data_IF_029365143931
#
_entry.id   IF_029365143931
#
_cell.length_a   1.000
_cell.length_b   1.000
_cell.length_c   1.000
_cell.angle_alpha   90.00
_cell.angle_beta   90.00
_cell.angle_gamma   90.00
#
_symmetry.space_group_name_H-M   'P 1'
#
loop_
_entity.id
_entity.type
_entity.pdbx_description
1 polymer ?
#
# COMPACT_ATOMS: atom_id res chain seq x y z
N UNK A 1 -38.96 54.16 54.32
CA UNK A 1 -37.66 53.57 54.70
C UNK A 1 -37.63 52.58 52.96
N UNK A 2 -36.72 52.66 52.05
CA UNK A 2 -36.96 52.26 50.64
C UNK A 2 -35.64 51.19 50.52
N UNK A 3 -36.01 49.65 50.57
CA UNK A 3 -34.77 48.68 50.83
C UNK A 3 -34.96 48.62 48.91
N UNK A 4 -33.18 48.82 48.71
CA UNK A 4 -32.86 48.68 47.23
C UNK A 4 -32.70 47.17 47.62
N UNK A 5 -33.21 46.37 46.73
CA UNK A 5 -32.96 45.09 46.46
C UNK A 5 -31.67 45.14 45.15
N UNK A 6 -30.41 44.75 45.47
CA UNK A 6 -29.13 44.26 44.41
C UNK A 6 -29.15 42.87 43.79
N UNK A 7 -28.90 43.09 43.01
CA UNK A 7 -29.58 41.67 42.25
C UNK A 7 -27.92 41.61 41.72
N UNK A 8 -27.35 39.93 42.20
CA UNK A 8 -26.47 40.13 41.66
C UNK A 8 -26.07 38.98 40.60
N UNK A 9 -25.75 39.29 39.30
CA UNK A 9 -25.75 38.55 38.28
C UNK A 9 -24.38 37.48 37.97
N UNK A 10 -24.32 36.60 38.42
CA UNK A 10 -23.53 35.45 38.59
C UNK A 10 -23.15 35.08 36.92
N UNK A 11 -21.91 35.98 36.11
CA UNK A 11 -21.43 35.20 35.01
C UNK A 11 -21.00 34.16 35.25
N UNK A 12 -21.26 33.08 34.44
CA UNK A 12 -20.85 31.85 34.26
C UNK A 12 -19.88 32.05 33.18
N UNK A 13 -18.46 31.90 33.15
CA UNK A 13 -17.72 31.73 32.15
C UNK A 13 -17.69 30.61 31.93
N UNK A 14 -18.23 29.79 30.54
CA UNK A 14 -17.45 28.38 30.30
C UNK A 14 -16.33 28.27 29.65
N UNK A 15 -15.31 27.93 30.37
CA UNK A 15 -14.58 27.96 29.49
C UNK A 15 -14.22 26.46 28.38
N UNK A 16 -14.82 26.56 27.26
CA UNK A 16 -14.48 25.51 26.42
C UNK A 16 -13.16 24.93 26.24
N UNK A 17 -12.74 24.24 26.89
CA UNK A 17 -11.50 23.39 26.39
C UNK A 17 -11.68 23.20 25.22
N UNK A 18 -11.35 23.76 24.06
CA UNK A 18 -11.06 22.58 22.57
C UNK A 18 -9.69 21.94 23.08
N UNK A 19 -10.23 21.23 22.82
CA UNK A 19 -8.36 19.82 22.70
C UNK A 19 -8.50 20.47 21.47
N UNK A 20 -7.71 21.10 20.99
CA UNK A 20 -7.05 21.06 19.61
C UNK A 20 -6.17 19.39 19.55
N UNK A 21 -6.97 18.40 19.14
CA UNK A 21 -6.26 17.38 18.40
C UNK A 21 -4.97 18.00 17.27
N UNK A 22 -3.67 18.35 17.91
CA UNK A 22 -2.74 18.30 16.84
C UNK A 22 -2.47 17.08 15.94
N UNK A 23 -3.07 17.31 14.66
CA UNK A 23 -3.01 16.33 13.96
C UNK A 23 -1.39 16.65 13.62
N UNK A 24 -0.36 15.98 14.20
CA UNK A 24 1.09 16.21 13.54
C UNK A 24 0.32 15.76 12.06
N UNK A 25 0.74 16.47 11.55
CA UNK A 25 0.78 16.43 9.70
C UNK A 25 2.39 16.60 9.12
N UNK A 26 2.72 15.34 9.79
CA UNK A 26 4.14 15.13 9.32
C UNK A 26 4.10 14.63 7.95
N UNK A 27 3.14 15.46 6.94
CA UNK A 27 3.21 15.01 5.56
C UNK A 27 4.71 15.22 4.92
N UNK A 28 5.48 14.11 4.69
CA UNK A 28 6.60 13.88 3.84
C UNK A 28 6.87 14.31 3.04
N UNK A 29 7.77 15.42 2.63
CA UNK A 29 8.56 16.39 1.70
C UNK A 29 9.53 15.66 0.96
N UNK A 30 9.41 14.57 1.22
CA UNK A 30 10.78 13.80 0.31
C UNK A 30 10.33 13.92 -1.05
N UNK A 31 11.34 13.56 -1.90
CA UNK A 31 11.17 13.46 -3.02
C UNK A 31 10.94 11.97 -2.93
N UNK A 32 10.46 11.41 -4.04
CA UNK A 32 9.89 9.92 -4.24
C UNK A 32 9.16 9.35 -3.04
N UNK A 33 7.72 10.03 -2.56
CA UNK A 33 6.83 9.36 -1.92
C UNK A 33 6.75 7.91 -2.66
N UNK A 34 6.77 6.83 -1.97
CA UNK A 34 6.58 5.25 -2.43
C UNK A 34 5.25 5.03 -1.27
N UNK A 35 4.57 4.50 -2.05
CA UNK A 35 3.10 3.79 -1.25
C UNK A 35 3.08 2.63 -1.35
N UNK A 36 3.59 1.59 -0.36
CA UNK A 36 3.30 0.16 -1.06
C UNK A 36 1.83 -0.22 -0.28
N UNK A 37 1.11 -0.25 -0.94
CA UNK A 37 -0.59 -0.66 -1.37
C UNK A 37 -0.62 -2.24 -1.45
N UNK A 38 -1.87 -2.51 -0.56
CA UNK A 38 -1.82 -3.68 -0.66
C UNK A 38 -2.72 -4.72 0.55
N UNK A 39 -2.57 -5.75 0.24
CA UNK A 39 -2.81 -6.88 1.83
C UNK A 39 -1.77 -7.36 2.58
N UNK A 40 -1.75 -8.81 2.96
CA UNK A 40 -0.83 -9.30 3.85
C UNK A 40 0.70 -9.45 3.25
N UNK A 41 0.72 -9.62 2.13
CA UNK A 41 2.14 -9.26 1.12
C UNK A 41 2.48 -8.32 1.43
N UNK A 42 1.63 -7.09 1.98
CA UNK A 42 2.36 -5.57 1.85
C UNK A 42 2.86 -5.76 3.36
N UNK A 43 1.78 -5.85 4.48
CA UNK A 43 1.53 -5.40 5.89
C UNK A 43 2.85 -6.58 6.60
N UNK A 44 3.21 -7.78 5.87
CA UNK A 44 4.04 -8.66 6.42
C UNK A 44 3.55 -9.18 7.97
N UNK A 45 3.88 -10.44 8.31
CA UNK A 45 3.95 -10.57 9.94
C UNK A 45 5.13 -11.12 10.36
N UNK A 46 6.30 -10.57 10.24
CA UNK A 46 7.27 -11.27 11.41
C UNK A 46 7.39 -11.88 12.21
N UNK A 47 8.03 -13.07 12.93
CA UNK A 47 8.98 -13.95 11.89
C UNK A 47 7.88 -14.98 10.97
N UNK A 48 6.76 -14.54 11.22
CA UNK A 48 5.60 -15.86 10.18
C UNK A 48 5.96 -15.72 9.08
N UNK A 49 6.11 -14.48 8.54
CA UNK A 49 6.25 -14.41 7.15
C UNK A 49 6.70 -12.64 6.52
N UNK A 50 7.37 -12.47 5.53
CA UNK A 50 8.33 -11.40 5.20
C UNK A 50 7.12 -10.64 4.49
N UNK A 51 7.46 -9.43 3.82
CA UNK A 51 6.80 -8.47 3.33
C UNK A 51 8.80 -8.01 2.58
N UNK A 52 8.03 -8.11 1.09
CA UNK A 52 9.03 -7.62 0.56
C UNK A 52 10.15 -6.10 0.50
N UNK A 53 9.13 -5.11 1.38
CA UNK A 53 9.49 -3.61 1.77
C UNK A 53 10.32 -3.61 2.73
N UNK A 54 11.31 -4.31 3.66
CA UNK A 54 12.24 -4.18 4.32
C UNK A 54 13.49 -4.18 3.24
N UNK A 55 13.20 -5.16 2.28
CA UNK A 55 14.57 -5.79 1.29
C UNK A 55 14.50 -5.03 0.19
N UNK A 56 13.27 -4.28 -0.27
CA UNK A 56 13.01 -3.06 -1.55
C UNK A 56 14.01 -2.26 -0.48
N UNK A 57 13.65 -1.41 0.35
CA UNK A 57 14.09 -0.47 1.58
C UNK A 57 15.55 -0.72 1.54
N UNK A 58 16.31 -1.58 1.48
CA UNK A 58 18.00 -2.09 1.53
C UNK A 58 18.31 -1.69 0.11
N UNK A 59 17.64 -2.10 -0.56
CA UNK A 59 18.23 -2.11 -1.89
C UNK A 59 18.66 -0.18 -2.57
N UNK A 60 17.28 0.19 -2.17
CA UNK A 60 17.17 1.79 -2.52
C UNK A 60 18.04 2.51 -1.77
N UNK A 61 18.40 2.12 -0.41
CA UNK A 61 19.40 3.06 0.14
C UNK A 61 20.85 2.87 0.28
N UNK A 62 21.29 1.52 -0.35
CA UNK A 62 22.56 0.89 -0.77
C UNK A 62 22.75 1.33 -2.02
N UNK A 63 22.11 2.12 -2.74
CA UNK A 63 22.09 2.75 -4.01
C UNK A 63 22.08 4.23 -3.74
N UNK A 64 21.59 4.56 -2.80
CA UNK A 64 21.91 5.72 -2.71
C UNK A 64 20.27 6.69 -2.95
N UNK A 65 19.38 6.16 -3.38
CA UNK A 65 18.06 6.95 -3.33
C UNK A 65 17.23 7.66 -2.49
N UNK A 66 17.20 8.38 -2.84
CA UNK A 66 16.34 9.48 -1.52
C UNK A 66 14.89 9.18 -1.56
N UNK A 67 14.31 8.82 -0.95
CA UNK A 67 12.94 8.32 -0.82
C UNK A 67 11.96 8.39 0.14
N UNK A 68 10.99 8.49 0.25
CA UNK A 68 10.08 8.01 2.03
C UNK A 68 9.11 6.66 1.61
N UNK A 69 9.24 5.62 2.42
CA UNK A 69 7.73 4.81 2.32
C UNK A 69 6.60 5.88 3.19
N UNK A 70 5.48 5.70 2.89
CA UNK A 70 4.24 5.99 3.16
C UNK A 70 3.07 5.09 3.11
N UNK A 71 2.32 5.90 4.36
CA UNK A 71 0.89 5.21 4.46
C UNK A 71 0.53 5.16 5.57
N UNK A 72 -0.37 5.04 6.06
CA UNK A 72 -1.14 5.24 7.45
C UNK A 72 -1.21 3.92 8.37
N UNK A 73 -0.18 2.58 7.65
CA UNK A 73 -0.05 1.56 8.96
C UNK A 73 1.04 1.57 9.04
N UNK A 74 1.82 1.12 10.11
CA UNK A 74 3.64 1.03 10.93
C UNK A 74 3.50 -1.00 10.85
N UNK A 75 4.65 -1.17 10.62
CA UNK A 75 5.09 -2.45 10.66
C UNK A 75 5.92 -2.08 12.31
N UNK A 76 5.40 -3.71 12.50
CA UNK A 76 5.64 -3.78 14.29
C UNK A 76 6.80 -4.56 14.22
N UNK A 77 7.30 -5.35 13.01
CA UNK A 77 8.60 -6.31 12.69
C UNK A 77 9.93 -5.52 13.66
N UNK A 78 10.57 -6.66 13.81
CA UNK A 78 11.78 -6.06 13.78
C UNK A 78 12.86 -6.62 12.69
N UNK A 79 13.59 -5.11 12.69
CA UNK A 79 14.77 -5.38 11.16
C UNK A 79 16.30 -4.87 11.92
N UNK A 80 16.78 -5.22 10.70
CA UNK A 80 18.26 -4.98 10.78
C UNK A 80 18.69 -3.42 10.88
N UNK A 81 18.89 -2.68 10.72
CA UNK A 81 19.06 -1.09 10.77
C UNK A 81 20.91 -1.18 9.36
N UNK A 82 20.74 -0.47 8.81
CA UNK A 82 21.34 -0.27 7.36
C UNK A 82 22.04 0.89 7.85
N UNK A 83 23.81 0.26 7.86
CA UNK A 83 24.82 1.59 8.47
C UNK A 83 24.74 2.53 9.50
N UNK A 84 23.59 2.69 10.63
CA UNK A 84 22.77 3.22 11.30
C UNK A 84 21.57 3.44 11.08
N UNK A 85 21.01 3.39 10.05
CA UNK A 85 19.67 4.05 9.52
C UNK A 85 18.47 2.71 9.92
N UNK A 86 17.37 3.62 10.72
CA UNK A 86 16.30 2.30 11.08
C UNK A 86 15.22 2.10 9.58
N UNK A 87 14.68 0.83 9.64
CA UNK A 87 13.95 0.60 8.46
C UNK A 87 13.01 1.64 8.34
N UNK A 88 12.43 1.72 7.38
CA UNK A 88 11.13 2.81 6.74
C UNK A 88 10.03 2.30 7.03
N UNK A 89 9.41 1.91 8.32
CA UNK A 89 8.31 1.24 8.72
C UNK A 89 6.89 1.43 8.13
N UNK A 90 6.82 2.56 7.36
CA UNK A 90 5.40 3.11 6.55
C UNK A 90 5.13 2.01 5.23
N UNK A 91 3.43 1.97 6.01
CA UNK A 91 3.41 0.81 4.43
C UNK A 91 1.14 1.46 4.63
N UNK A 92 0.73 0.94 3.08
CA UNK A 92 -0.52 1.10 3.10
C UNK A 92 -1.20 -0.60 3.46
N UNK A 93 -0.84 -1.50 3.79
CA UNK A 93 -0.89 -2.86 3.52
C UNK A 93 -2.03 -3.36 4.82
N UNK A 94 -2.49 -4.24 4.57
CA UNK A 94 -3.80 -4.65 5.41
C UNK A 94 -4.22 -6.37 5.20
N UNK A 95 -3.89 -6.70 6.12
CA UNK A 95 -4.29 -8.15 6.27
C UNK A 95 -5.29 -8.86 5.84
N UNK A 96 -5.65 -9.78 4.90
CA UNK A 96 -6.52 -10.54 4.69
C UNK A 96 -7.66 -9.57 3.53
N UNK A 97 -7.12 -8.45 3.17
CA UNK A 97 -7.97 -7.60 2.57
C UNK A 97 -8.70 -7.42 1.14
N UNK A 98 -9.68 -7.94 0.70
CA UNK A 98 -9.90 -8.28 -0.47
C UNK A 98 -10.38 -6.34 -1.73
N UNK A 99 -9.91 -6.69 -2.87
CA UNK A 99 -10.00 -5.40 -3.48
C UNK A 99 -11.28 -4.37 -3.44
N UNK A 100 -12.25 -5.19 -2.53
CA UNK A 100 -13.82 -4.28 -2.61
C UNK A 100 -12.83 -3.00 -1.17
N UNK A 101 -12.88 -3.73 -0.42
CA UNK A 101 -12.57 -3.41 1.00
C UNK A 101 -11.81 -2.31 1.03
N UNK A 102 -10.27 -2.48 -0.14
CA UNK A 102 -9.15 -1.46 -0.35
C UNK A 102 -9.77 -0.49 -0.88
N UNK A 103 -10.30 -0.12 -1.98
CA UNK A 103 -11.39 0.72 -2.96
C UNK A 103 -12.00 1.48 -1.77
N UNK A 104 -12.75 0.62 -1.22
CA UNK A 104 -13.83 1.63 -0.29
C UNK A 104 -13.25 2.27 0.70
N UNK A 105 -12.10 2.46 1.12
CA UNK A 105 -11.49 2.81 2.42
C UNK A 105 -10.33 3.77 1.68
N UNK A 106 -9.39 3.66 0.36
CA UNK A 106 -8.65 3.99 -0.16
C UNK A 106 -8.62 5.67 0.31
N UNK A 107 -10.22 6.16 -0.01
CA UNK A 107 -10.18 7.75 -0.24
C UNK A 107 -9.63 8.51 1.38
N UNK A 108 -10.02 7.31 2.88
CA UNK A 108 -10.03 7.93 3.79
C UNK A 108 -8.30 7.68 4.02
N UNK A 109 -8.06 6.76 3.84
CA UNK A 109 -6.44 6.43 4.13
C UNK A 109 -5.67 7.28 3.33
N UNK A 110 -6.00 7.97 2.15
CA UNK A 110 -4.84 9.39 1.81
C UNK A 110 -5.14 10.52 2.41
N UNK A 111 -6.09 10.52 3.20
CA UNK A 111 -6.09 11.88 3.99
C UNK A 111 -5.35 11.79 5.09
N UNK A 112 -4.81 10.60 5.16
CA UNK A 112 -4.18 10.83 7.06
C UNK A 112 -2.65 10.31 6.08
N UNK A 113 -1.99 10.38 4.99
CA UNK A 113 -0.88 10.41 4.93
C UNK A 113 -0.44 11.71 3.75
N UNK A 114 0.69 11.36 3.54
CA UNK A 114 1.17 12.41 2.33
C UNK A 114 0.38 11.64 0.79
N UNK A 115 0.15 12.72 -0.42
CA UNK A 115 0.38 12.40 -1.40
C UNK A 115 1.33 11.81 -2.05
N UNK A 116 1.04 10.19 -2.56
CA UNK A 116 1.98 9.37 -3.06
C UNK A 116 2.90 9.89 -4.72
N UNK A 117 3.92 10.08 -4.47
CA UNK A 117 4.73 9.93 -6.24
C UNK A 117 4.31 8.92 -6.92
N UNK A 118 4.66 7.41 -6.11
CA UNK A 118 4.59 6.34 -6.34
C UNK A 118 3.71 5.26 -5.89
N UNK A 119 2.95 4.59 -6.60
CA UNK A 119 2.34 3.11 -5.59
C UNK A 119 2.72 2.11 -6.36
N UNK A 120 3.11 1.38 -4.75
CA UNK A 120 2.77 -0.51 -5.30
C UNK A 120 1.81 -0.94 -5.35
N UNK A 121 1.21 -1.07 -6.65
CA UNK A 121 -0.13 -1.53 -5.93
C UNK A 121 0.42 -3.51 -5.70
N UNK A 122 0.56 -4.09 -4.75
CA UNK A 122 0.62 -5.42 -4.46
C UNK A 122 -0.75 -6.59 -4.68
N UNK A 123 -0.18 -7.53 -5.29
CA UNK A 123 -1.67 -8.44 -5.24
C UNK A 123 -3.03 -8.26 -5.30
N UNK A 124 -3.10 -7.25 -6.38
CA UNK A 124 -4.71 -6.75 -6.55
C UNK A 124 -5.69 -8.15 -6.76
N UNK A 125 -6.13 -8.22 -6.49
CA UNK A 125 -7.58 -9.12 -6.35
C UNK A 125 -7.20 -10.52 -6.25
N UNK A 126 -5.92 -10.73 -5.48
CA UNK A 126 -5.38 -12.06 -4.70
C UNK A 126 -6.69 -12.60 -3.72
N UNK A 127 -6.69 -12.25 -2.43
CA UNK A 127 -7.85 -12.49 -1.58
C UNK A 127 -9.51 -12.78 -2.31
N UNK A 128 -9.49 -11.93 -2.93
CA UNK A 128 -10.68 -12.04 -3.48
C UNK A 128 -10.63 -13.09 -4.59
N UNK A 129 -9.80 -13.98 -5.09
CA UNK A 129 -9.75 -15.05 -5.63
C UNK A 129 -9.79 -16.48 -4.54
N UNK A 130 -8.90 -16.04 -3.50
CA UNK A 130 -8.93 -17.03 -2.40
C UNK A 130 -10.61 -17.22 -1.57
N UNK A 131 -11.30 -15.90 -1.53
CA UNK A 131 -12.66 -15.86 -0.91
C UNK A 131 -13.42 -16.07 -1.99
N UNK A 132 -13.21 -16.54 -3.12
CA UNK A 132 -14.20 -17.21 -4.06
C UNK A 132 -15.34 -15.61 -4.72
N UNK A 133 -14.83 -14.37 -4.42
CA UNK A 133 -15.59 -12.87 -4.88
C UNK A 133 -15.70 -13.23 -6.53
N UNK A 134 -17.14 -12.89 -6.84
CA UNK A 134 -17.13 -12.26 -8.20
C UNK A 134 -16.23 -11.57 -9.01
N UNK A 135 -15.53 -12.00 -10.23
CA UNK A 135 -14.48 -11.56 -10.76
C UNK A 135 -14.68 -10.76 -11.29
N UNK A 136 -15.93 -9.73 -11.86
CA UNK A 136 -16.03 -8.49 -12.51
C UNK A 136 -15.74 -7.85 -11.96
N UNK A 137 -16.36 -7.60 -10.10
CA UNK A 137 -16.17 -7.12 -9.09
C UNK A 137 -15.03 -6.63 -9.07
N UNK A 138 -13.89 -7.39 -8.86
CA UNK A 138 -12.46 -7.32 -8.85
C UNK A 138 -11.84 -6.39 -9.96
N UNK A 139 -12.15 -6.81 -11.16
CA UNK A 139 -12.08 -5.61 -11.95
C UNK A 139 -12.20 -4.15 -11.65
N UNK A 140 -13.53 -4.20 -11.69
CA UNK A 140 -14.28 -2.86 -11.05
C UNK A 140 -13.42 -2.33 -9.88
N UNK A 141 -13.44 -2.84 -9.17
CA UNK A 141 -12.40 -2.52 -7.99
C UNK A 141 -11.09 -1.96 -8.22
N UNK A 142 -10.24 -2.79 -8.79
CA UNK A 142 -9.02 -2.73 -9.38
C UNK A 142 -8.99 -1.16 -10.38
N UNK A 143 -9.99 -0.97 -11.10
CA UNK A 143 -9.93 0.65 -12.01
C UNK A 143 -10.08 1.37 -10.70
N UNK A 144 -11.14 1.50 -9.99
CA UNK A 144 -11.88 2.53 -8.69
C UNK A 144 -10.39 2.73 -7.92
N UNK A 145 -9.79 1.62 -7.43
CA UNK A 145 -8.71 1.82 -6.88
C UNK A 145 -7.61 2.94 -7.90
N UNK A 146 -7.19 2.78 -8.93
CA UNK A 146 -6.39 3.13 -9.99
C UNK A 146 -7.49 4.62 -10.15
N UNK A 147 -8.13 4.59 -10.35
CA UNK A 147 -9.17 6.43 -10.68
C UNK A 147 -8.96 7.17 -9.26
N UNK A 148 -9.23 6.51 -8.33
CA UNK A 148 -8.90 7.38 -6.74
C UNK A 148 -7.32 7.46 -6.42
N UNK A 149 -6.66 7.47 -6.76
CA UNK A 149 -4.93 7.67 -6.97
C UNK A 149 -4.95 8.66 -7.86
N UNK A 150 -4.97 8.29 -9.03
CA UNK A 150 -5.01 9.27 -9.95
C UNK A 150 -5.84 10.85 -10.17
N UNK A 151 -7.08 10.39 -9.44
CA UNK A 151 -7.72 11.79 -8.70
C UNK A 151 -6.85 13.03 -7.62
N UNK A 152 -5.93 12.12 -6.64
CA UNK A 152 -5.07 12.58 -5.70
C UNK A 152 -4.32 13.01 -6.28
N UNK A 153 -3.30 12.56 -7.13
CA UNK A 153 -2.15 13.14 -7.94
C UNK A 153 -2.74 12.71 -9.48
N UNK A 154 -2.74 13.51 -10.26
CA UNK A 154 -2.42 13.28 -11.44
C UNK A 154 -1.31 12.86 -11.90
N UNK A 155 -0.07 13.22 -11.69
CA UNK A 155 1.07 12.92 -12.26
C UNK A 155 2.09 11.35 -11.01
N UNK A 156 0.14 11.06 -10.82
CA UNK A 156 0.94 9.36 -10.42
C UNK A 156 1.56 8.47 -10.84
N UNK A 157 2.93 7.45 -10.32
CA UNK A 157 3.12 6.49 -11.24
C UNK A 157 2.73 5.44 -10.28
N UNK A 158 1.69 4.51 -10.87
CA UNK A 158 0.92 3.17 -10.68
C UNK A 158 2.01 1.67 -11.00
N UNK A 159 2.68 1.47 -10.21
CA UNK A 159 3.23 -0.10 -10.69
C UNK A 159 2.77 -0.84 -9.78
N UNK A 160 1.69 -1.89 -11.03
CA UNK A 160 0.35 -3.01 -10.46
C UNK A 160 1.12 -4.05 -10.57
N UNK A 161 1.15 -5.34 -9.68
CA UNK A 161 1.77 -6.20 -10.24
C UNK A 161 1.01 -7.26 -10.83
N UNK A 162 1.51 -8.03 -11.44
CA UNK A 162 0.73 -9.41 -12.02
C UNK A 162 1.47 -10.36 -11.03
N UNK A 163 0.64 -11.24 -10.27
CA UNK A 163 0.47 -11.68 -9.20
C UNK A 163 1.26 -12.84 -9.18
N UNK A 164 2.54 -12.78 -8.04
CA UNK A 164 3.13 -14.26 -7.47
C UNK A 164 1.89 -15.42 -7.13
N UNK A 165 2.11 -16.43 -7.95
CA UNK A 165 1.20 -17.68 -7.64
C UNK A 165 1.24 -18.17 -5.92
N UNK A 166 -0.28 -18.29 -5.43
CA UNK A 166 -0.14 -19.34 -4.36
C UNK A 166 0.48 -20.63 -4.42
N UNK A 167 0.96 -21.23 -3.34
CA UNK A 167 1.91 -22.62 -3.15
C UNK A 167 0.79 -24.03 -4.13
N UNK A 168 1.93 -24.04 -5.15
CA UNK A 168 1.13 -25.64 -6.03
C UNK A 168 0.42 -26.53 -5.52
N UNK A 169 0.13 -26.89 -4.11
CA UNK A 169 -0.88 -27.54 -3.45
C UNK A 169 -2.60 -27.22 -3.12
N UNK A 170 -2.26 -25.56 -3.80
CA UNK A 170 -3.82 -25.29 -3.49
C UNK A 170 -4.20 -24.53 -4.22
N UNK A 171 -2.83 -24.01 -6.12
CA UNK A 171 -3.47 -24.04 -6.79
C UNK A 171 -4.60 -24.99 -7.45
N UNK A 172 -5.47 -24.79 -7.73
CA UNK A 172 -6.77 -25.46 -8.25
C UNK A 172 -6.81 -25.07 -9.74
N UNK A 173 -7.29 -25.96 -10.86
CA UNK A 173 -7.28 -25.39 -11.89
C UNK A 173 -8.18 -24.15 -11.79
N UNK A 174 -9.30 -24.10 -11.34
CA UNK A 174 -10.61 -22.23 -11.37
C UNK A 174 -9.28 -21.30 -10.75
N UNK A 175 -8.24 -21.50 -9.77
CA UNK A 175 -7.32 -20.22 -9.15
C UNK A 175 -6.95 -20.35 -10.00
N UNK A 176 -5.55 -21.09 -11.07
CA UNK A 176 -4.92 -21.16 -12.15
C UNK A 176 -5.28 -19.82 -13.05
N UNK A 177 -6.43 -20.10 -13.60
CA UNK A 177 -7.24 -19.67 -14.46
C UNK A 177 -7.45 -18.24 -14.36
N UNK A 178 -8.15 -18.21 -13.19
CA UNK A 178 -8.67 -17.16 -12.31
C UNK A 178 -7.37 -15.90 -12.37
N UNK A 179 -5.95 -16.52 -11.91
CA UNK A 179 -4.67 -15.63 -11.93
C UNK A 179 -4.32 -15.47 -13.27
N UNK A 180 -4.42 -16.52 -14.57
CA UNK A 180 -4.05 -15.82 -15.86
C UNK A 180 -4.82 -15.34 -16.31
N UNK A 181 -5.99 -14.85 -16.23
CA UNK A 181 -7.32 -13.67 -16.61
C UNK A 181 -6.95 -12.96 -16.40
N UNK A 182 -6.57 -12.98 -15.05
CA UNK A 182 -6.47 -10.99 -14.07
C UNK A 182 -5.70 -10.46 -14.43
N UNK A 183 -3.98 -11.35 -14.73
CA UNK A 183 -2.89 -10.89 -15.07
C UNK A 183 -2.95 -10.33 -16.45
N UNK A 184 -3.79 -10.95 -17.41
CA UNK A 184 -4.50 -10.45 -18.66
C UNK A 184 -5.16 -8.97 -18.33
N UNK A 185 -5.85 -8.98 -17.43
CA UNK A 185 -7.21 -7.94 -17.62
C UNK A 185 -5.95 -6.68 -17.13
N UNK A 186 -5.08 -7.24 -15.95
CA UNK A 186 -4.46 -6.28 -15.30
C UNK A 186 -3.46 -5.40 -16.21
N UNK A 187 -3.17 -6.20 -17.42
CA UNK A 187 -2.10 -5.42 -18.61
C UNK A 187 -2.99 -4.29 -19.71
N UNK A 188 -4.25 -5.16 -19.76
CA UNK A 188 -5.21 -3.91 -20.47
C UNK A 188 -5.65 -2.84 -19.50
N UNK A 189 -5.70 -2.79 -18.22
CA UNK A 189 -6.38 -1.72 -17.44
C UNK A 189 -4.85 -0.79 -17.30
N UNK A 190 -3.63 -1.60 -17.36
CA UNK A 190 -2.63 -0.10 -16.75
C UNK A 190 -2.41 0.34 -18.12
N UNK A 191 -2.56 -0.12 -19.18
CA UNK A 191 -2.43 0.35 -21.20
C UNK A 191 -3.92 1.40 -20.96
N UNK A 192 -4.77 0.86 -20.51
CA UNK A 192 -6.00 2.11 -20.43
C UNK A 192 -5.98 3.07 -19.54
N UNK A 193 -5.44 3.10 -18.16
CA UNK A 193 -5.26 3.55 -17.34
C UNK A 193 -4.00 4.90 -17.45
N UNK A 194 -3.21 4.33 -18.41
CA UNK A 194 -1.70 5.21 -18.91
C UNK A 194 -2.39 6.68 -19.26
N UNK A 195 -2.38 7.44 -18.92
CA UNK A 195 -2.30 9.17 -19.36
C UNK A 195 -0.77 10.04 -19.77
N UNK A 196 -0.85 10.94 -20.68
CA UNK A 196 0.15 11.99 -20.80
C UNK A 196 0.81 12.00 -19.19
N UNK A 197 0.14 12.11 -18.07
CA UNK A 197 1.14 12.57 -16.71
C UNK A 197 1.07 11.51 -16.00
N UNK A 198 0.30 10.22 -16.04
CA UNK A 198 -0.13 9.53 -15.10
C UNK A 198 0.27 8.20 -15.44
N UNK A 199 1.23 7.39 -15.06
CA UNK A 199 1.83 6.28 -15.62
C UNK A 199 1.52 4.90 -15.31
N UNK A 200 0.41 4.06 -15.25
CA UNK A 200 0.12 2.91 -15.16
C UNK A 200 1.03 1.84 -15.53
N UNK A 201 1.98 1.47 -14.94
CA UNK A 201 2.54 -0.18 -15.24
C UNK A 201 2.78 -1.23 -14.67
N UNK A 202 2.96 -2.70 -15.73
CA UNK A 202 2.65 -3.77 -14.93
C UNK A 202 4.30 -4.04 -14.35
N UNK A 203 4.50 -4.70 -13.28
CA UNK A 203 5.69 -5.77 -12.90
C UNK A 203 5.00 -7.13 -12.77
N UNK A 204 6.12 -8.02 -13.12
CA UNK A 204 5.58 -9.38 -13.13
C UNK A 204 6.41 -10.14 -11.91
N UNK A 205 5.62 -10.54 -11.00
CA UNK A 205 5.83 -11.06 -9.85
C UNK A 205 5.93 -12.92 -10.06
N UNK A 206 5.15 -13.31 -11.44
CA UNK A 206 4.82 -14.60 -11.59
C UNK A 206 5.71 -15.41 -12.54
N UNK A 207 6.44 -14.92 -13.02
CA UNK A 207 7.76 -15.49 -13.78
C UNK A 207 8.91 -15.78 -12.89
N UNK A 208 9.22 -17.30 -12.88
CA UNK A 208 10.55 -17.37 -11.66
C UNK A 208 9.72 -17.63 -10.18
N UNK A 209 8.50 -17.53 -9.72
CA UNK A 209 8.41 -18.01 -8.67
C UNK A 209 8.26 -19.12 -8.48
N UNK A 210 7.87 -19.86 -6.98
CA UNK A 210 8.41 -21.21 -7.21
C UNK A 210 7.73 -21.28 -5.62
N UNK A 211 7.11 -22.71 -5.15
CA UNK A 211 6.44 -22.72 -3.51
C UNK A 211 7.91 -22.65 -3.08
N UNK A 212 9.01 -22.66 -2.85
CA UNK A 212 10.01 -22.67 -2.06
C UNK A 212 10.67 -21.17 -1.52
N UNK A 213 9.47 -20.21 -2.40
CA UNK A 213 10.23 -18.73 -2.01
C UNK A 213 8.31 -18.35 -1.05
N UNK A 214 7.91 -19.21 -0.49
CA UNK A 214 6.99 -19.21 0.56
C UNK A 214 7.00 -19.78 1.49
N UNK A 215 6.04 -18.59 2.61
CA UNK A 215 6.63 -19.58 4.15
C UNK A 215 5.29 -20.54 4.19
N UNK A 216 4.23 -20.31 3.96
CA UNK A 216 3.27 -21.24 3.40
C UNK A 216 2.31 -21.23 2.38
N UNK A 217 0.76 -20.89 2.43
CA UNK A 217 0.65 -20.99 1.32
C UNK A 217 0.31 -19.84 0.40
N UNK A 218 0.41 -18.91 0.93
CA UNK A 218 0.38 -17.50 0.18
C UNK A 218 1.16 -16.39 0.24
N UNK A 219 2.24 -16.25 1.55
CA UNK A 219 3.07 -15.62 2.29
C UNK A 219 4.32 -15.79 1.53
N UNK A 220 5.02 -14.64 2.07
CA UNK A 220 6.42 -14.74 1.03
C UNK A 220 7.35 -15.35 2.56
N UNK A 221 8.08 -15.98 2.26
CA UNK A 221 9.69 -16.16 3.17
C UNK A 221 10.90 -15.37 3.10
N UNK A 222 11.84 -15.35 3.55
CA UNK A 222 12.74 -14.26 3.15
C UNK A 222 13.43 -14.19 1.57
N UNK A 223 13.24 -15.32 1.14
CA UNK A 223 13.90 -15.43 -0.33
C UNK A 223 13.00 -14.93 -1.23
N UNK A 224 11.48 -15.43 -1.17
CA UNK A 224 10.53 -14.48 -2.07
C UNK A 224 10.51 -13.21 -1.38
N UNK A 225 10.53 -12.98 -0.33
CA UNK A 225 10.38 -11.15 -0.12
C UNK A 225 11.63 -10.25 -0.93
N UNK A 226 12.89 -10.91 -0.76
CA UNK A 226 13.84 -10.85 -1.47
C UNK A 226 13.52 -10.74 -3.36
N UNK A 227 13.13 -11.70 -3.61
CA UNK A 227 12.34 -12.10 -5.33
C UNK A 227 11.67 -11.04 -5.48
N UNK A 228 10.64 -10.83 -4.74
CA UNK A 228 9.45 -9.58 -5.28
C UNK A 228 10.13 -8.52 -5.18
N UNK A 229 10.56 -8.32 -4.24
CA UNK A 229 11.77 -6.53 -3.82
C UNK A 229 12.86 -6.41 -5.37
N UNK A 230 13.37 -7.36 -5.79
CA UNK A 230 14.26 -7.22 -6.69
C UNK A 230 13.58 -7.19 -8.07
N UNK A 231 11.93 -7.56 -8.64
CA UNK A 231 11.37 -7.32 -9.42
C UNK A 231 11.02 -6.05 -9.29
N UNK A 232 10.51 -5.29 -7.66
CA UNK A 232 10.32 -3.66 -7.79
C UNK A 232 11.09 -3.14 -7.87
N UNK A 233 12.40 -3.17 -7.44
CA UNK A 233 13.61 -2.27 -7.53
C UNK A 233 14.13 -2.47 -9.08
N UNK A 234 14.35 -3.25 -10.04
CA UNK A 234 14.32 -3.51 -11.51
C UNK A 234 13.54 -2.50 -12.06
N UNK A 235 12.07 -2.55 -11.42
CA UNK A 235 10.93 -1.66 -12.30
C UNK A 235 10.79 -0.20 -11.94
N UNK A 236 11.06 0.21 -10.35
CA UNK A 236 11.19 1.51 -10.31
C UNK A 236 12.40 2.19 -10.56
N UNK A 237 13.69 1.85 -10.51
CA UNK A 237 15.07 2.64 -10.50
C UNK A 237 14.78 3.63 -11.68
N UNK A 238 14.35 3.14 -12.52
CA UNK A 238 14.09 4.09 -13.41
C UNK A 238 13.84 5.00 -13.40
N UNK A 239 12.53 5.20 -13.14
CA UNK A 239 11.17 6.21 -12.26
C UNK A 239 11.85 7.31 -11.63
N UNK A 240 12.59 6.73 -10.27
CA UNK A 240 12.83 7.78 -9.39
C UNK A 240 13.62 9.28 -9.83
N UNK A 241 13.62 9.96 -8.85
CA UNK A 241 13.65 11.64 -9.12
C UNK A 241 15.19 11.01 -8.61
N UNK A 242 16.27 12.20 -8.63
CA UNK A 242 17.51 12.63 -7.90
C UNK A 242 17.46 13.63 -7.15
#
# INVERSE_FOLDING_TARGET
MKVLKVFIFFFLILISCSSDVDIDNNQSNSINKIMPLGASRVEGNRPLFESYRYNLWRKLKENNWVFDFIGSQKDEGVYNELNGIPFDIDHEGRGGWTSGQIANNLSEWLLLTAVPDIVLFSSPGGNDALQNLPYNEVLININSIIDTLQNLNPNIIIVIEKLAPAKSSIMTNELTNYLEQLQTDITIIALEKTTEFSKVITVDMYTGFSDNLLADDVHYNEDGAEFIANKYYDKIEELLLY
#
